data_IF_427991877642
#
_entry.id   IF_427991877642
#
_cell.length_a   1.000
_cell.length_b   1.000
_cell.length_c   1.000
_cell.angle_alpha   90.00
_cell.angle_beta   90.00
_cell.angle_gamma   90.00
#
_symmetry.space_group_name_H-M   'P 1'
#
loop_
_entity.id
_entity.type
_entity.pdbx_description
1 polymer ?
#
# COMPACT_ATOMS: atom_id res chain seq x y z
N UNK A 1 -7.92 -15.03 17.11
CA UNK A 1 -7.16 -14.40 16.74
C UNK A 1 -6.28 -12.98 17.16
N UNK A 2 -5.18 -13.04 17.20
CA UNK A 2 -4.45 -12.03 17.89
C UNK A 2 -5.03 -10.42 17.38
N UNK A 3 -5.40 -10.06 15.79
CA UNK A 3 -5.69 -9.14 15.71
C UNK A 3 -7.08 -8.92 15.44
N UNK A 4 -8.24 -8.36 16.23
CA UNK A 4 -9.51 -8.22 16.30
C UNK A 4 -9.56 -6.55 15.79
N UNK A 5 -9.45 -5.76 14.96
CA UNK A 5 -10.27 -4.53 14.42
C UNK A 5 -11.66 -3.93 15.09
N UNK A 6 -11.93 -2.83 15.81
CA UNK A 6 -12.58 -2.28 16.42
C UNK A 6 -13.14 -1.46 15.48
N UNK A 7 -14.20 -1.35 14.71
CA UNK A 7 -14.81 -0.13 13.49
C UNK A 7 -15.86 -0.29 13.78
N UNK A 8 -16.94 0.97 12.91
CA UNK A 8 -17.68 0.83 13.26
C UNK A 8 -18.68 1.58 11.64
N UNK A 9 -19.54 0.57 10.68
CA UNK A 9 -20.54 1.05 9.92
C UNK A 9 -20.83 2.07 9.85
N UNK A 10 -20.51 3.31 9.45
CA UNK A 10 -21.65 4.28 9.29
C UNK A 10 -22.79 4.17 8.46
N UNK A 11 -23.85 4.72 8.20
CA UNK A 11 -24.53 4.48 7.05
C UNK A 11 -23.75 5.57 5.57
N UNK A 12 -22.53 6.79 6.34
CA UNK A 12 -22.60 7.40 5.11
C UNK A 12 -21.47 6.21 4.48
N UNK A 13 -20.59 5.53 5.38
CA UNK A 13 -19.61 4.48 4.76
C UNK A 13 -20.30 3.36 3.71
N UNK A 14 -21.60 3.04 4.55
CA UNK A 14 -22.27 1.92 4.29
C UNK A 14 -22.72 2.44 2.45
N UNK A 15 -23.58 3.56 2.04
CA UNK A 15 -23.31 4.29 0.79
C UNK A 15 -22.33 3.99 0.16
N UNK A 16 -21.01 4.43 0.38
CA UNK A 16 -19.69 4.57 -0.16
C UNK A 16 -19.59 2.95 -0.30
N UNK A 17 -19.93 2.29 0.63
CA UNK A 17 -19.79 0.62 -0.34
C UNK A 17 -20.64 0.43 -1.31
N UNK A 18 -21.85 1.03 -1.09
CA UNK A 18 -22.56 0.63 -2.03
C UNK A 18 -22.31 0.84 -3.60
N UNK A 19 -22.14 2.19 -3.41
CA UNK A 19 -21.71 2.85 -4.73
C UNK A 19 -20.37 2.65 -5.37
N UNK A 20 -19.47 1.88 -4.51
CA UNK A 20 -18.17 1.12 -5.43
C UNK A 20 -18.84 -0.46 -5.58
N UNK A 21 -19.62 -0.83 -5.14
CA UNK A 21 -20.28 -2.09 -5.41
C UNK A 21 -20.84 -1.97 -7.30
N UNK A 22 -21.45 -0.70 -6.95
CA UNK A 22 -22.32 -0.55 -8.45
C UNK A 22 -20.92 0.66 -9.59
N UNK A 23 -20.56 0.97 -9.69
CA UNK A 23 -19.06 0.84 -10.46
C UNK A 23 -18.06 0.09 -10.51
N UNK A 24 -18.29 -0.96 -9.59
CA UNK A 24 -16.96 -2.18 -10.24
C UNK A 24 -17.92 -3.13 -11.11
N UNK A 25 -19.88 -3.38 -10.69
CA UNK A 25 -20.52 -4.20 -11.85
C UNK A 25 -20.33 -3.36 -13.02
N UNK A 26 -20.29 -1.98 -13.19
CA UNK A 26 -20.24 -1.39 -14.03
C UNK A 26 -18.88 -1.39 -14.75
N UNK A 27 -17.77 -1.48 -14.29
CA UNK A 27 -16.27 -1.83 -15.03
C UNK A 27 -16.16 -3.30 -15.66
N UNK A 28 -16.98 -4.27 -14.60
CA UNK A 28 -16.75 -5.68 -14.76
C UNK A 28 -17.27 -6.09 -16.10
N UNK A 29 -18.71 -4.84 -16.35
CA UNK A 29 -19.11 -5.64 -17.54
C UNK A 29 -19.04 -4.57 -18.63
N UNK A 30 -18.24 -3.96 -18.63
CA UNK A 30 -17.75 -2.49 -19.48
C UNK A 30 -16.93 -3.66 -20.95
N UNK A 31 -17.68 -3.12 -21.73
CA UNK A 31 -17.15 -4.08 -23.10
C UNK A 31 -15.64 -3.04 -23.69
N UNK A 32 -14.78 -2.97 -22.97
CA UNK A 32 -13.24 -2.16 -22.94
C UNK A 32 -12.22 -3.89 -23.88
N UNK A 33 -12.07 -3.24 -25.50
CA UNK A 33 -11.39 -4.05 -26.14
C UNK A 33 -10.00 -4.07 -24.89
N UNK A 34 -9.23 -5.38 -25.41
CA UNK A 34 -8.00 -6.22 -24.98
C UNK A 34 -6.98 -5.03 -25.13
N UNK A 35 -6.20 -4.22 -26.35
CA UNK A 35 -5.65 -3.34 -26.36
C UNK A 35 -5.54 -1.92 -25.60
N UNK A 36 -6.97 -0.78 -25.30
CA UNK A 36 -7.23 -0.24 -24.55
C UNK A 36 -7.13 -0.67 -22.80
N UNK A 37 -7.48 -2.05 -22.56
CA UNK A 37 -7.79 -2.09 -21.32
C UNK A 37 -5.76 -2.61 -20.44
N UNK A 38 -4.94 -2.95 -21.90
CA UNK A 38 -3.88 -2.76 -21.93
C UNK A 38 -2.78 -1.73 -21.80
N UNK A 39 -3.20 -0.60 -22.17
CA UNK A 39 -2.78 0.67 -22.20
C UNK A 39 -3.37 1.53 -20.83
N UNK A 40 -4.46 1.16 -20.59
CA UNK A 40 -5.23 1.85 -19.35
C UNK A 40 -4.45 1.08 -17.88
N UNK A 41 -4.14 0.02 -17.99
CA UNK A 41 -2.96 -0.43 -16.69
C UNK A 41 -1.80 -0.25 -16.63
N UNK A 42 -1.08 0.00 -18.06
CA UNK A 42 0.40 0.97 -17.88
C UNK A 42 0.27 1.76 -17.60
N UNK A 43 -0.94 2.79 -17.91
CA UNK A 43 -1.39 4.13 -17.22
C UNK A 43 -1.28 3.92 -15.80
N UNK A 44 -1.96 3.12 -15.34
CA UNK A 44 -2.28 2.81 -13.76
C UNK A 44 -1.15 2.62 -13.34
N UNK A 45 -0.35 1.68 -13.74
CA UNK A 45 1.03 1.48 -13.08
C UNK A 45 2.27 2.70 -13.08
N UNK A 46 2.51 3.32 -14.09
CA UNK A 46 3.03 4.47 -13.88
C UNK A 46 2.32 5.53 -13.26
N UNK A 47 1.18 5.78 -12.93
CA UNK A 47 0.75 6.71 -12.08
C UNK A 47 0.61 6.42 -10.54
N UNK A 48 0.23 4.91 -10.26
CA UNK A 48 0.84 4.13 -8.95
C UNK A 48 2.10 4.50 -8.52
N UNK A 49 3.50 4.02 -9.43
CA UNK A 49 4.81 3.78 -8.94
C UNK A 49 5.16 5.34 -8.93
N UNK A 50 4.71 6.72 -9.66
CA UNK A 50 5.07 8.12 -9.68
C UNK A 50 4.01 8.59 -8.34
N UNK A 51 3.04 8.58 -7.54
CA UNK A 51 2.44 8.82 -6.84
C UNK A 51 2.83 8.31 -5.53
N UNK A 52 2.99 6.59 -5.24
CA UNK A 52 3.54 6.27 -4.39
C UNK A 52 4.85 7.00 -3.74
N UNK A 53 5.87 6.92 -4.88
CA UNK A 53 6.77 7.68 -4.60
C UNK A 53 7.05 9.32 -3.83
N UNK A 54 6.00 9.86 -5.05
CA UNK A 54 6.24 10.88 -4.54
C UNK A 54 5.29 11.54 -3.05
N UNK A 55 4.43 10.98 -2.45
CA UNK A 55 4.29 10.80 -1.10
C UNK A 55 5.41 10.67 -0.22
N UNK A 56 6.31 10.01 -0.50
CA UNK A 56 7.35 9.59 0.47
C UNK A 56 8.48 10.96 0.13
N UNK A 57 8.10 12.06 -0.62
CA UNK A 57 9.00 13.05 -1.24
C UNK A 57 10.30 13.18 -2.56
N UNK A 58 10.38 11.83 -3.50
CA UNK A 58 10.36 11.78 -4.64
C UNK A 58 9.96 12.76 -5.40
N UNK A 59 10.88 13.42 -5.97
CA UNK A 59 10.83 14.33 -7.10
C UNK A 59 11.13 14.19 -8.41
N UNK A 60 10.75 13.08 -9.16
CA UNK A 60 10.55 12.93 -10.52
C UNK A 60 9.08 13.11 -10.87
N UNK A 61 8.89 13.36 -12.24
CA UNK A 61 7.52 14.44 -12.93
C UNK A 61 7.55 12.97 -13.21
N UNK A 62 5.92 13.11 -13.59
CA UNK A 62 5.89 11.88 -14.45
C UNK A 62 5.89 11.14 -15.93
N UNK A 63 6.76 12.36 -16.39
CA UNK A 63 7.32 11.87 -18.01
C UNK A 63 8.84 11.82 -17.60
N UNK A 64 9.41 11.69 -16.25
CA UNK A 64 10.48 10.86 -16.26
C UNK A 64 10.38 9.49 -15.90
N UNK A 65 9.47 9.55 -14.98
CA UNK A 65 8.65 8.14 -14.19
C UNK A 65 8.27 7.11 -15.37
N UNK A 66 7.70 8.01 -16.61
CA UNK A 66 7.28 7.30 -18.02
C UNK A 66 9.03 6.98 -18.94
N UNK A 67 9.40 7.51 -18.75
CA UNK A 67 10.76 7.13 -19.52
C UNK A 67 11.39 6.22 -18.73
N UNK A 68 11.59 5.87 -17.56
CA UNK A 68 12.22 5.10 -16.88
C UNK A 68 11.33 3.44 -17.01
N UNK A 69 10.33 3.93 -17.29
CA UNK A 69 8.78 2.57 -16.42
C UNK A 69 9.62 1.54 -18.46
N UNK A 70 9.57 2.89 -19.46
CA UNK A 70 10.00 2.03 -20.64
C UNK A 70 11.63 1.75 -21.42
N UNK A 71 11.76 1.66 -19.78
CA UNK A 71 13.51 1.53 -20.25
C UNK A 71 14.68 1.78 -20.57
N UNK A 72 14.10 3.42 -20.69
CA UNK A 72 14.96 4.44 -20.73
C UNK A 72 15.98 4.76 -19.36
N UNK A 73 17.38 4.73 -20.52
CA UNK A 73 18.44 5.40 -19.38
C UNK A 73 18.19 6.11 -18.54
N UNK A 74 18.63 5.83 -17.18
CA UNK A 74 18.03 7.02 -16.17
C UNK A 74 19.23 7.93 -16.54
N UNK A 75 19.62 8.90 -15.92
CA UNK A 75 20.52 9.82 -16.16
C UNK A 75 20.09 11.42 -15.85
N UNK A 76 18.96 11.08 -14.62
CA UNK A 76 18.39 12.76 -14.12
C UNK A 76 19.21 13.40 -13.06
N UNK A 77 20.76 14.38 -13.24
CA UNK A 77 21.63 14.64 -12.40
C UNK A 77 21.25 14.98 -11.18
N UNK A 78 21.60 14.51 -9.89
CA UNK A 78 21.09 14.58 -8.82
C UNK A 78 20.35 14.31 -8.20
N UNK A 79 19.31 13.30 -9.09
CA UNK A 79 18.02 12.14 -8.35
C UNK A 79 18.38 10.79 -8.70
N UNK A 80 19.50 10.52 -8.40
CA UNK A 80 19.65 8.89 -8.00
C UNK A 80 19.30 7.87 -7.50
N UNK A 81 18.92 8.73 -6.31
CA UNK A 81 18.05 8.31 -5.69
C UNK A 81 16.62 8.07 -5.88
N UNK A 82 16.46 9.24 -6.17
CA UNK A 82 14.82 8.65 -6.72
C UNK A 82 14.67 7.98 -7.84
N UNK A 83 15.66 8.00 -8.52
CA UNK A 83 15.42 7.11 -9.63
C UNK A 83 15.38 5.52 -9.34
N UNK A 84 16.37 4.99 -8.44
CA UNK A 84 16.11 4.12 -7.94
C UNK A 84 15.18 3.47 -7.19
N UNK A 85 14.58 4.43 -6.23
CA UNK A 85 13.26 4.28 -5.83
C UNK A 85 11.91 3.83 -6.67
N UNK A 86 11.79 4.55 -8.08
CA UNK A 86 11.11 4.63 -8.97
C UNK A 86 11.04 2.90 -9.04
N UNK A 87 11.84 2.79 -9.55
CA UNK A 87 12.48 1.10 -10.29
C UNK A 87 12.27 0.27 -9.34
N UNK A 88 12.74 0.04 -8.36
CA UNK A 88 12.62 0.00 -7.32
C UNK A 88 10.81 -0.33 -6.77
N UNK A 89 10.18 0.18 -7.14
CA UNK A 89 9.23 0.25 -6.80
C UNK A 89 8.29 0.05 -7.92
N UNK A 90 8.64 -0.19 -9.70
CA UNK A 90 8.40 -0.90 -10.63
C UNK A 90 8.25 -2.77 -10.24
N UNK A 91 9.45 -2.61 -9.22
CA UNK A 91 9.54 -4.34 -9.80
C UNK A 91 9.12 -5.01 -8.07
N UNK A 92 9.34 -4.01 -7.34
CA UNK A 92 8.03 -4.47 -5.99
C UNK A 92 6.41 -4.55 -6.87
N UNK A 93 5.86 -3.55 -7.46
CA UNK A 93 4.33 -3.73 -8.19
C UNK A 93 4.56 -4.84 -9.00
N UNK A 94 5.32 -5.19 -9.91
CA UNK A 94 5.39 -6.39 -10.65
C UNK A 94 5.29 -7.59 -10.04
N UNK A 95 6.11 -7.79 -8.86
CA UNK A 95 5.94 -8.92 -8.12
C UNK A 95 5.09 -8.91 -7.58
N UNK A 96 3.98 -8.45 -6.82
CA UNK A 96 2.33 -8.33 -6.41
C UNK A 96 1.28 -8.41 -7.56
N UNK A 97 1.75 -7.78 -8.28
CA UNK A 97 1.07 -8.66 -9.61
C UNK A 97 1.21 -10.31 -9.85
N UNK A 98 1.93 -10.91 -9.75
CA UNK A 98 2.10 -12.69 -10.36
C UNK A 98 1.51 -13.44 -8.86
N UNK A 99 1.02 -12.40 -7.72
CA UNK A 99 0.26 -12.85 -6.52
C UNK A 99 -1.14 -12.88 -6.90
N UNK A 100 -1.63 -12.15 -7.51
CA UNK A 100 -3.20 -11.87 -7.82
C UNK A 100 -3.93 -12.88 -7.84
N UNK A 101 -3.68 -13.84 -8.42
CA UNK A 101 -4.80 -14.82 -9.00
C UNK A 101 -4.07 -15.81 -7.98
N UNK A 102 -3.00 -15.79 -6.78
CA UNK A 102 -2.51 -17.22 -6.56
C UNK A 102 -3.49 -17.55 -5.09
N UNK A 103 -4.71 -18.48 -5.36
CA UNK A 103 -4.80 -18.99 -4.00
C UNK A 103 -4.79 -19.46 -2.72
N UNK A 104 -3.05 -19.20 -2.94
CA UNK A 104 -2.38 -19.43 -1.70
C UNK A 104 -2.32 -18.43 -0.26
N UNK A 105 -2.38 -18.50 0.67
CA UNK A 105 -2.00 -17.66 1.87
C UNK A 105 -1.12 -16.42 1.43
N UNK A 106 -1.38 -15.50 1.80
CA UNK A 106 0.05 -13.86 2.05
C UNK A 106 0.69 -14.94 3.38
N UNK A 107 1.87 -14.50 2.76
CA UNK A 107 2.95 -14.90 4.01
C UNK A 107 3.80 -13.88 4.39
N UNK A 108 4.34 -13.92 5.76
CA UNK A 108 5.01 -13.04 6.08
C UNK A 108 6.53 -13.04 5.55
N UNK A 109 6.64 -13.58 5.05
CA UNK A 109 7.64 -13.70 3.93
C UNK A 109 7.18 -12.91 2.98
N UNK A 110 6.43 -13.03 1.88
CA UNK A 110 6.05 -12.22 0.76
C UNK A 110 5.83 -10.96 1.21
N UNK A 111 5.30 -10.41 2.35
CA UNK A 111 5.45 -9.02 2.84
C UNK A 111 6.87 -8.20 2.90
N UNK A 112 8.07 -9.41 3.87
CA UNK A 112 9.39 -8.89 3.86
C UNK A 112 9.42 -9.11 2.18
N UNK A 113 9.59 -9.60 1.39
CA UNK A 113 10.14 -9.66 -0.14
C UNK A 113 9.38 -8.34 -0.62
N UNK A 114 8.27 -7.94 -0.18
CA UNK A 114 7.67 -6.95 -1.24
C UNK A 114 8.19 -5.88 -0.30
N UNK A 115 8.64 -5.18 0.84
CA UNK A 115 9.62 -4.41 1.18
C UNK A 115 10.78 -4.32 0.89
N UNK A 116 11.17 -5.28 1.12
CA UNK A 116 12.88 -5.62 0.29
C UNK A 116 12.93 -5.23 -1.25
N UNK A 117 12.11 -5.61 -1.73
CA UNK A 117 11.78 -4.97 -3.45
C UNK A 117 11.94 -3.72 -3.55
N UNK A 118 11.18 -2.89 -2.29
CA UNK A 118 10.80 -1.54 -1.96
C UNK A 118 12.23 -0.53 -2.05
N UNK A 119 12.61 -1.22 -0.88
CA UNK A 119 14.20 -0.57 -0.79
C UNK A 119 15.33 -0.84 -1.71
N UNK A 120 15.01 -1.79 -1.69
CA UNK A 120 16.60 -2.41 -2.44
C UNK A 120 16.50 -2.60 -3.77
N UNK A 121 15.17 -3.11 -4.67
CA UNK A 121 15.18 -3.70 -5.82
C UNK A 121 15.06 -5.07 -6.03
N UNK A 122 15.73 -5.66 -4.88
CA UNK A 122 15.86 -6.85 -4.16
C UNK A 122 15.05 -8.28 -3.46
N UNK A 123 14.78 -9.22 -3.92
CA UNK A 123 13.65 -10.30 -3.29
C UNK A 123 13.98 -11.00 -2.13
N UNK A 124 15.32 -10.35 -1.64
CA UNK A 124 15.63 -10.98 0.04
C UNK A 124 14.96 -11.26 1.04
N UNK A 125 13.71 -10.59 1.28
CA UNK A 125 13.75 -10.13 2.52
C UNK A 125 13.95 -9.17 3.22
N UNK A 126 13.66 -8.03 3.93
CA UNK A 126 13.87 -7.66 4.99
C UNK A 126 13.35 -7.78 6.45
N UNK A 127 14.32 -8.13 7.06
CA UNK A 127 13.87 -8.50 8.72
C UNK A 127 13.21 -7.29 9.53
N UNK A 128 12.25 -7.55 10.39
CA UNK A 128 12.02 -6.12 10.92
C UNK A 128 12.65 -5.54 11.83
N UNK A 129 12.46 -4.14 12.07
CA UNK A 129 13.24 -3.07 13.16
C UNK A 129 13.46 -4.00 14.78
N UNK A 130 14.40 -3.83 14.96
CA UNK A 130 14.88 -4.06 16.01
C UNK A 130 14.93 -3.49 17.31
N UNK A 131 14.95 -1.79 17.12
CA UNK A 131 15.35 -0.62 17.79
C UNK A 131 13.55 -0.14 17.50
N UNK A 132 13.98 1.32 18.33
CA UNK A 132 12.42 1.65 18.54
C UNK A 132 12.48 2.44 17.56
N UNK A 133 11.30 2.89 16.45
CA UNK A 133 11.09 4.20 16.06
C UNK A 133 10.08 5.04 16.41
N UNK A 134 10.25 6.42 15.51
CA UNK A 134 9.27 7.35 15.95
C UNK A 134 9.37 8.24 14.66
N UNK A 135 8.17 8.46 14.05
CA UNK A 135 7.44 9.34 13.58
C UNK A 135 7.97 10.60 13.54
N UNK A 136 8.23 11.56 13.25
CA UNK A 136 8.51 13.55 13.19
C UNK A 136 7.76 14.05 12.29
N UNK A 137 7.23 14.73 12.61
CA UNK A 137 6.63 16.00 11.56
C UNK A 137 8.20 16.61 10.96
N UNK A 138 8.54 16.92 9.76
CA UNK A 138 9.85 16.68 8.96
C UNK A 138 9.66 18.46 9.06
N UNK A 139 8.70 19.29 9.75
CA UNK A 139 9.49 20.98 9.39
C UNK A 139 9.37 21.38 10.87
N UNK A 140 8.41 20.93 12.23
CA UNK A 140 8.61 20.71 13.52
C UNK A 140 9.47 19.86 14.61
N UNK A 141 10.20 18.68 13.71
CA UNK A 141 10.74 17.53 14.19
C UNK A 141 9.97 17.29 15.69
N UNK A 142 8.80 17.36 16.02
CA UNK A 142 8.09 17.03 16.82
C UNK A 142 7.51 15.63 16.65
N UNK A 143 7.38 14.79 17.41
CA UNK A 143 6.65 13.47 17.52
C UNK A 143 5.48 13.48 16.47
N UNK A 144 5.16 12.93 16.05
CA UNK A 144 3.86 12.78 15.34
C UNK A 144 3.08 11.48 15.79
N UNK A 145 4.07 10.59 15.80
CA UNK A 145 3.88 9.26 15.85
C UNK A 145 4.53 8.25 16.78
N UNK A 146 4.11 7.64 17.81
CA UNK A 146 5.40 6.52 18.11
C UNK A 146 5.16 4.86 18.09
N UNK A 147 5.31 4.28 17.16
CA UNK A 147 4.83 3.20 16.92
C UNK A 147 4.94 1.90 18.23
N UNK A 148 4.97 0.43 18.23
CA UNK A 148 5.18 -0.47 19.09
C UNK A 148 6.03 -0.60 19.09
N UNK A 149 6.71 -1.23 20.84
CA UNK A 149 7.83 -1.48 21.01
C UNK A 149 8.31 -3.00 19.75
N UNK A 150 10.01 -2.63 18.88
CA UNK A 150 9.95 -3.40 18.55
C UNK A 150 10.17 -5.46 18.76
N UNK A 151 10.14 -5.54 20.20
CA UNK A 151 9.55 -6.36 20.21
C UNK A 151 8.32 -7.27 20.33
N UNK A 152 7.28 -6.15 20.26
CA UNK A 152 6.32 -6.39 19.59
C UNK A 152 5.77 -6.83 18.34
N UNK A 153 6.43 -6.27 17.45
CA UNK A 153 6.20 -6.40 15.95
C UNK A 153 5.99 -7.41 15.56
N UNK A 154 6.96 -8.70 15.71
CA UNK A 154 6.61 -10.02 14.76
C UNK A 154 5.21 -10.65 15.50
N UNK A 155 4.93 -10.02 16.75
CA UNK A 155 3.58 -10.50 17.27
C UNK A 155 2.14 -10.33 16.41
N UNK A 156 2.55 -8.81 16.21
CA UNK A 156 1.49 -7.93 15.54
C UNK A 156 1.42 -8.43 14.29
N UNK A 157 2.57 -8.05 13.42
CA UNK A 157 2.60 -8.99 12.15
C UNK A 157 1.78 -9.82 12.04
N UNK A 158 2.49 -11.14 12.73
CA UNK A 158 2.27 -12.52 12.74
C UNK A 158 0.03 -12.31 12.73
N UNK A 159 -0.63 -11.71 13.60
CA UNK A 159 -1.67 -11.41 14.31
C UNK A 159 -2.60 -10.73 12.45
N UNK A 160 -1.91 -9.30 12.10
CA UNK A 160 -2.20 -9.21 11.06
C UNK A 160 -2.30 -10.00 9.82
N UNK A 161 -1.47 -10.74 9.36
CA UNK A 161 -1.01 -12.14 8.33
C UNK A 161 -2.47 -12.76 8.48
N UNK A 162 -2.37 -13.26 9.59
CA UNK A 162 -3.36 -14.44 9.98
C UNK A 162 -5.12 -13.94 9.94
N UNK A 163 -5.12 -12.46 9.83
CA UNK A 163 -6.51 -12.06 10.31
C UNK A 163 -6.66 -11.83 8.60
N UNK A 164 -6.06 -11.24 7.76
CA UNK A 164 -6.25 -11.51 6.22
C UNK A 164 -6.19 -12.51 5.75
N UNK A 165 -5.49 -13.87 6.03
CA UNK A 165 -5.92 -14.82 5.23
C UNK A 165 -7.05 -15.19 5.45
N UNK A 166 -7.72 -14.81 6.63
CA UNK A 166 -9.06 -15.35 6.59
C UNK A 166 -10.22 -14.33 6.40
N UNK A 167 -9.75 -12.91 6.17
CA UNK A 167 -10.73 -12.71 5.80
C UNK A 167 -10.83 -12.66 3.78
N UNK A 168 -9.64 -12.74 3.23
CA UNK A 168 -9.44 -12.98 2.06
C UNK A 168 -10.36 -14.47 1.38
N UNK A 169 -10.31 -15.55 2.39
CA UNK A 169 -10.81 -16.83 1.90
C UNK A 169 -12.39 -16.45 2.04
N UNK A 170 -13.13 -15.92 3.66
CA UNK A 170 -14.27 -16.40 4.08
C UNK A 170 -14.92 -14.93 4.02
N UNK A 171 -14.43 -14.08 3.22
CA UNK A 171 -14.94 -13.04 2.76
C UNK A 171 -16.26 -12.29 4.00
N UNK A 172 -15.32 -12.34 4.81
CA UNK A 172 -16.44 -12.01 6.34
C UNK A 172 -17.22 -10.13 6.39
N UNK A 173 -15.97 -9.60 5.56
CA UNK A 173 -15.83 -7.89 5.87
C UNK A 173 -15.75 -7.49 3.64
N UNK A 174 -16.64 -6.69 3.78
CA UNK A 174 -16.41 -5.57 2.66
C UNK A 174 -14.84 -5.94 1.42
N UNK A 175 -13.85 -5.97 0.96
CA UNK A 175 -13.10 -6.05 0.75
C UNK A 175 -12.46 -4.75 0.98
N UNK A 176 -12.92 -3.51 0.44
CA UNK A 176 -12.42 -2.05 0.99
C UNK A 176 -12.42 -2.07 2.21
N UNK A 177 -13.02 -2.48 3.17
CA UNK A 177 -12.90 -2.58 4.64
C UNK A 177 -11.63 -2.83 5.30
N UNK A 178 -11.87 -4.60 4.64
CA UNK A 178 -10.29 -5.31 4.71
C UNK A 178 -8.96 -4.66 4.44
N UNK A 179 -9.26 -3.92 3.07
CA UNK A 179 -7.96 -3.29 2.90
C UNK A 179 -7.61 -2.10 3.33
N UNK A 180 -8.41 -1.06 3.60
CA UNK A 180 -8.33 0.11 4.51
C UNK A 180 -8.20 -0.40 6.39
N UNK A 181 -8.57 -1.07 6.70
CA UNK A 181 -7.85 -2.03 8.49
C UNK A 181 -6.24 -2.60 7.89
N UNK A 182 -6.13 -3.07 6.80
CA UNK A 182 -4.63 -3.92 6.71
C UNK A 182 -4.15 -2.89 6.26
N UNK A 183 -4.01 -1.76 5.86
CA UNK A 183 -3.49 -0.26 5.17
C UNK A 183 -3.28 0.33 6.63
N UNK A 184 -4.42 0.77 7.14
CA UNK A 184 -3.90 1.49 8.79
C UNK A 184 -3.16 0.24 9.81
N UNK A 185 -3.50 -0.88 10.25
CA UNK A 185 -2.68 -2.07 10.82
C UNK A 185 -0.91 -2.05 10.31
N UNK A 186 -0.82 -2.02 9.50
CA UNK A 186 0.48 -2.34 8.97
C UNK A 186 1.04 -0.86 8.81
N UNK A 187 0.43 -0.18 8.63
CA UNK A 187 1.00 2.06 8.74
C UNK A 187 1.80 1.80 10.35
N UNK A 188 0.33 1.79 11.00
CA UNK A 188 0.59 1.91 12.62
C UNK A 188 1.76 1.12 13.13
N UNK A 189 1.85 -0.19 13.22
CA UNK A 189 2.78 -1.23 13.56
C UNK A 189 4.09 -0.74 13.06
N UNK A 190 4.73 -0.06 11.64
CA UNK A 190 5.59 0.29 11.18
C UNK A 190 6.72 -0.38 11.63
N UNK A 191 6.79 -1.98 10.43
CA UNK A 191 7.61 -2.92 10.98
C UNK A 191 8.72 -2.46 10.99
N UNK A 192 9.12 -1.51 9.80
CA UNK A 192 10.49 -1.28 9.53
C UNK A 192 10.99 0.11 9.75
N UNK A 193 12.14 0.68 9.74
CA UNK A 193 13.03 1.99 9.68
C UNK A 193 12.33 2.91 8.28
N UNK A 194 12.29 2.39 7.41
CA UNK A 194 11.95 3.13 6.50
C UNK A 194 11.25 2.35 5.55
N UNK A 195 10.48 2.61 3.90
CA UNK A 195 9.55 1.61 3.50
C UNK A 195 8.08 1.13 3.37
N UNK A 196 7.71 1.66 4.70
CA UNK A 196 6.64 1.44 5.42
C UNK A 196 5.13 1.88 4.71
N UNK A 197 5.44 3.07 4.32
CA UNK A 197 4.13 3.35 3.69
C UNK A 197 3.72 2.84 1.96
N UNK A 198 4.98 2.89 1.50
CA UNK A 198 5.10 2.35 -0.20
C UNK A 198 4.70 0.58 0.06
N UNK A 199 4.92 -0.19 1.05
CA UNK A 199 4.71 -1.06 1.05
C UNK A 199 3.10 -1.48 2.02
N UNK A 200 3.00 -0.36 2.45
CA UNK A 200 1.40 -0.72 2.92
C UNK A 200 -0.17 -0.07 1.67
N UNK A 201 0.66 0.53 0.82
CA UNK A 201 -0.37 0.61 -0.65
C UNK A 201 -0.16 -0.41 -1.73
N UNK A 202 1.20 -0.71 -1.33
CA UNK A 202 1.14 -2.29 -2.45
C UNK A 202 0.26 -3.60 -1.99
N UNK A 203 0.48 -4.26 -0.34
CA UNK A 203 -0.15 -4.66 0.25
C UNK A 203 -1.66 -4.17 0.24
N UNK A 204 -2.17 -3.12 0.15
CA UNK A 204 -3.81 -2.50 -0.09
C UNK A 204 -3.81 -3.31 -1.41
N UNK A 205 -3.32 -2.97 -2.22
CA UNK A 205 -3.28 -2.93 -3.93
C UNK A 205 -3.45 -4.66 -3.98
N UNK A 206 -2.40 -5.55 -3.59
CA UNK A 206 -3.00 -6.57 -3.57
C UNK A 206 -3.94 -7.22 -2.88
N UNK A 207 -4.32 -6.72 -1.79
CA UNK A 207 -5.59 -7.23 -0.96
C UNK A 207 -6.79 -7.08 -2.24
N UNK A 208 -7.10 -5.75 -2.55
CA UNK A 208 -8.27 -5.14 -3.51
C UNK A 208 -8.13 -6.15 -4.52
N UNK A 209 -7.35 -6.76 -5.09
CA UNK A 209 -6.91 -7.57 -6.45
C UNK A 209 -7.87 -9.10 -5.71
N UNK A 210 -7.12 -9.34 -4.74
CA UNK A 210 -7.35 -11.07 -4.08
C UNK A 210 -8.49 -10.87 -4.00
N UNK A 211 -9.25 -10.09 -3.16
CA UNK A 211 -11.07 -10.09 -3.11
C UNK A 211 -11.81 -9.59 -4.13
N UNK A 212 -11.29 -9.39 -5.24
CA UNK A 212 -12.35 -9.05 -6.70
C UNK A 212 -12.09 -7.61 -7.15
N UNK A 213 -11.62 -7.14 -6.38
CA UNK A 213 -11.80 -5.61 -6.45
C UNK A 213 -10.57 -4.68 -7.55
N UNK A 214 -9.88 -5.86 -8.24
CA UNK A 214 -8.79 -5.65 -9.06
C UNK A 214 -9.44 -4.51 -10.21
N UNK A 215 -10.38 -3.91 -10.84
CA UNK A 215 -11.15 -3.52 -11.24
C UNK A 215 -10.40 -3.66 -12.94
N UNK A 216 -10.35 -4.51 -13.41
CA UNK A 216 -9.18 -4.67 -14.67
C UNK A 216 -7.76 -4.08 -15.07
N UNK A 217 -7.27 -3.40 -13.43
CA UNK A 217 -5.87 -3.05 -13.23
C UNK A 217 -5.76 -1.50 -13.71
N UNK A 218 -7.51 -1.18 -13.70
CA UNK A 218 -7.30 0.31 -14.73
C UNK A 218 -7.20 1.99 -13.86
N UNK A 219 -7.16 1.46 -12.28
CA UNK A 219 -6.92 2.84 -11.25
C UNK A 219 -5.77 3.31 -10.68
N UNK A 220 -5.16 3.58 -10.23
CA UNK A 220 -4.61 4.18 -9.12
C UNK A 220 -4.90 4.96 -7.73
N UNK A 221 -4.58 4.68 -6.52
CA UNK A 221 -5.28 4.63 -5.44
C UNK A 221 -4.29 5.78 -4.82
N UNK A 222 -3.00 5.26 -5.24
CA UNK A 222 -1.92 6.43 -5.22
C UNK A 222 -2.21 7.68 -5.49
N UNK A 223 -2.52 7.29 -6.53
CA UNK A 223 -2.93 9.16 -6.98
C UNK A 223 -4.59 9.82 -6.69
N UNK A 224 -4.68 9.24 -5.51
CA UNK A 224 -6.18 9.53 -5.07
C UNK A 224 -5.44 10.01 -3.65
N UNK A 225 -4.55 9.08 -3.25
CA UNK A 225 -3.97 9.40 -1.47
C UNK A 225 -2.99 10.72 -1.68
N UNK A 226 -2.38 10.80 -3.10
CA UNK A 226 -1.14 12.14 -3.33
C UNK A 226 -2.11 13.72 -3.51
N UNK A 227 -3.30 13.49 -4.08
CA UNK A 227 -4.12 14.65 -4.55
C UNK A 227 -4.88 15.05 -3.49
N UNK A 228 -5.15 13.97 -2.05
CA UNK A 228 -5.88 14.50 -1.14
C UNK A 228 -4.83 14.21 0.20
N UNK A 229 -3.18 14.62 0.08
CA UNK A 229 -2.68 13.69 1.22
C UNK A 229 -2.58 14.15 2.51
N UNK A 230 -3.88 15.59 3.18
CA UNK A 230 -3.75 15.99 4.41
C UNK A 230 -4.62 15.25 4.67
N UNK A 231 -6.09 14.46 4.19
CA UNK A 231 -7.07 13.31 4.83
C UNK A 231 -6.51 12.05 4.30
N UNK A 232 -5.34 11.96 3.54
CA UNK A 232 -4.78 10.68 3.55
C UNK A 232 -3.76 10.77 5.18
N UNK A 233 -2.79 11.24 5.69
CA UNK A 233 -1.83 11.34 6.47
C UNK A 233 -3.32 11.64 8.16
N UNK A 234 -4.48 12.47 8.06
CA UNK A 234 -5.24 12.16 8.71
C UNK A 234 -6.46 10.77 9.33
N UNK A 235 -6.29 10.09 8.26
CA UNK A 235 -7.04 8.56 8.36
C UNK A 235 -5.84 7.96 8.79
N UNK A 236 -4.68 8.23 8.95
CA UNK A 236 -3.76 7.22 9.73
C UNK A 236 -3.46 7.55 10.97
N UNK A 237 -4.02 8.73 11.72
CA UNK A 237 -3.99 9.49 13.02
C UNK A 237 -4.41 8.08 13.54
N UNK A 238 -3.71 7.76 14.91
CA UNK A 238 -3.74 6.92 16.22
C UNK A 238 -4.27 8.47 17.49
N UNK A 239 -5.17 9.04 17.02
CA UNK A 239 -5.79 9.47 18.57
C UNK A 239 -5.06 10.71 19.02
N UNK A 240 -5.36 11.57 20.15
CA UNK A 240 -4.69 12.31 20.71
C UNK A 240 -3.18 12.24 20.86
N UNK A 241 -3.48 10.82 21.65
CA UNK A 241 -2.25 10.04 22.04
C UNK A 241 -0.57 10.02 21.11
N UNK A 242 -1.13 10.06 20.09
CA UNK A 242 0.10 9.70 19.13
C UNK A 242 0.64 8.26 19.16
N UNK A 243 0.53 7.41 20.49
CA UNK A 243 1.19 6.46 20.91
C UNK A 243 0.02 4.86 20.78
N UNK A 244 0.78 4.03 19.99
CA UNK A 244 0.43 3.15 19.34
C UNK A 244 -0.43 2.20 20.72
N UNK A 245 -0.40 2.39 21.78
CA UNK A 245 -0.83 1.95 23.16
C UNK A 245 -2.22 2.27 23.87
N UNK A 246 -2.07 3.86 23.28
CA UNK A 246 -3.14 4.58 24.37
C UNK A 246 -4.05 5.06 23.27
N UNK A 247 -3.81 4.78 21.56
CA UNK A 247 -4.92 5.04 20.77
C UNK A 247 -5.86 4.08 20.62
#
# INVERSE_FOLDING_TARGET
>A
MEFNPNFTLSLELTKILLEIERHKEAIDVMPINFGMVASLRETARLLSTHYSTQIEGNALQVSEVERLSQGGKGGFPGKERDEREVQNYFQALGYIETLFDNAKPITEKQIKEIHSLVLTGSKRGTPYREGQNVIRDSKSGSIVYMPPEAKDVPRLMKGLTSWLNYQVKEQVLPAPIVAGLAHYQFATVHPYYDGNGRTARLLTTLLLHRMGYGLKGIYSLEEYYAKNLMAYYESLNIGESHNYYMG
#
